data_IF_376984937445
#
_entry.id   IF_376984937445
#
_cell.length_a   1.000
_cell.length_b   1.000
_cell.length_c   1.000
_cell.angle_alpha   90.00
_cell.angle_beta   90.00
_cell.angle_gamma   90.00
#
_symmetry.space_group_name_H-M   'P 1'
#
loop_
_entity.id
_entity.type
_entity.pdbx_description
1 polymer ?
#
# COMPACT_ATOMS: atom_id res chain seq x y z
N UNK A 1 -1.47 32.48 -10.35
CA UNK A 1 -2.76 31.21 -9.69
C UNK A 1 -1.74 30.03 -9.76
N UNK A 2 -1.09 29.86 -8.04
CA UNK A 2 -0.03 29.38 -7.80
C UNK A 2 -0.65 28.05 -7.45
N UNK A 3 -1.00 26.91 -8.03
CA UNK A 3 -1.16 25.66 -7.25
C UNK A 3 -0.10 25.39 -6.21
N UNK A 4 -0.79 25.75 -4.74
CA UNK A 4 -0.21 24.77 -3.80
C UNK A 4 0.02 23.35 -4.07
N UNK A 5 0.62 22.67 -4.04
CA UNK A 5 0.76 20.82 -4.18
C UNK A 5 0.73 20.79 -2.90
N UNK A 6 -0.45 20.26 -2.15
CA UNK A 6 -0.66 19.55 -0.64
C UNK A 6 -0.18 18.68 -0.79
N UNK A 7 1.03 18.36 0.38
CA UNK A 7 1.33 16.93 0.01
C UNK A 7 0.76 16.13 1.70
N UNK A 8 -0.52 15.40 0.94
CA UNK A 8 -1.71 14.57 1.74
C UNK A 8 -0.65 13.65 1.93
N UNK A 9 -0.71 12.92 3.21
CA UNK A 9 -0.52 11.37 3.16
C UNK A 9 -1.57 10.38 2.49
N UNK A 10 -1.56 9.45 1.62
CA UNK A 10 -2.47 8.57 0.83
C UNK A 10 -2.63 7.29 2.10
N UNK A 11 -3.57 6.81 2.79
CA UNK A 11 -3.74 5.53 3.12
C UNK A 11 -3.32 4.25 1.65
N UNK A 12 -2.60 3.35 1.71
CA UNK A 12 -2.33 2.87 0.69
C UNK A 12 -2.55 0.89 1.30
N UNK A 13 -2.17 0.78 2.34
CA UNK A 13 -2.44 -0.74 2.91
C UNK A 13 -3.07 -0.67 4.27
N UNK A 14 -4.00 -1.75 4.14
CA UNK A 14 -3.92 -1.83 5.75
C UNK A 14 -4.10 -3.68 6.13
N UNK A 15 -4.18 -3.93 7.24
CA UNK A 15 -4.63 -5.31 8.14
C UNK A 15 -2.82 -5.91 8.03
N UNK A 16 -2.00 -5.49 8.28
CA UNK A 16 -0.76 -5.63 8.76
C UNK A 16 -1.07 -5.85 10.23
N UNK A 17 -1.36 -5.74 11.00
CA UNK A 17 -1.61 -6.16 12.15
C UNK A 17 -3.04 -6.91 12.27
N UNK A 18 -3.21 -7.85 13.08
CA UNK A 18 -4.41 -8.97 12.98
C UNK A 18 -5.18 -8.22 14.78
N UNK A 19 -4.24 -8.01 15.34
CA UNK A 19 -4.50 -7.35 16.63
C UNK A 19 -3.25 -7.00 17.39
N UNK A 20 -3.52 -6.44 18.66
CA UNK A 20 -2.48 -5.86 19.41
C UNK A 20 -1.34 -7.04 19.99
N UNK A 21 -1.66 -8.36 20.02
CA UNK A 21 -0.43 -8.72 20.33
C UNK A 21 -0.65 -10.31 18.75
N UNK A 22 -0.79 -9.75 18.09
CA UNK A 22 -0.75 -10.98 16.35
C UNK A 22 -0.74 -9.78 15.35
N UNK A 23 0.24 -10.46 14.45
CA UNK A 23 0.49 -9.53 13.07
C UNK A 23 1.06 -10.43 11.86
N UNK A 24 0.55 -9.94 10.87
CA UNK A 24 0.44 -10.36 9.84
C UNK A 24 2.37 -9.98 9.30
N UNK A 25 2.94 -9.76 9.63
CA UNK A 25 4.56 -9.46 9.81
C UNK A 25 4.52 -7.81 9.75
N UNK A 26 5.60 -6.91 10.40
CA UNK A 26 6.07 -5.81 10.32
C UNK A 26 6.10 -5.45 8.72
N UNK A 27 5.54 -4.66 8.16
CA UNK A 27 6.37 -4.11 6.20
C UNK A 27 7.65 -3.60 6.82
N UNK A 28 8.62 -4.01 5.92
CA UNK A 28 9.76 -3.59 5.90
C UNK A 28 10.58 -2.56 4.87
N UNK A 29 9.33 -3.04 3.64
CA UNK A 29 10.48 -2.19 2.07
C UNK A 29 9.23 -2.23 1.38
N UNK A 30 8.99 -1.27 0.96
CA UNK A 30 8.43 -0.99 -0.37
C UNK A 30 9.03 -0.94 -2.13
N UNK A 31 8.25 -1.40 -3.08
CA UNK A 31 8.99 -1.00 -4.62
C UNK A 31 7.94 -0.47 -5.31
N UNK A 32 7.89 0.15 -6.31
CA UNK A 32 7.10 0.23 -7.53
C UNK A 32 7.36 -0.92 -8.50
N UNK A 33 6.56 -1.25 -8.94
CA UNK A 33 6.49 -2.44 -10.04
C UNK A 33 6.37 -1.61 -11.66
N UNK A 34 6.94 -2.35 -12.51
CA UNK A 34 6.77 -1.53 -13.97
C UNK A 34 5.44 -1.28 -14.55
N UNK A 35 4.36 -1.88 -13.95
CA UNK A 35 3.07 -1.78 -14.10
C UNK A 35 1.98 -0.89 -12.88
N UNK A 36 2.75 -0.01 -11.82
CA UNK A 36 2.38 0.70 -11.63
C UNK A 36 1.61 0.28 -10.30
N UNK A 37 2.08 -0.94 -9.57
CA UNK A 37 1.33 -1.24 -8.88
C UNK A 37 2.63 -1.39 -7.61
N UNK A 38 1.91 -1.31 -6.40
CA UNK A 38 3.50 -1.68 -5.24
C UNK A 38 3.60 -2.95 -4.14
N UNK A 39 4.78 -3.34 -4.38
CA UNK A 39 5.22 -4.46 -4.09
C UNK A 39 5.89 -4.17 -2.57
N UNK A 40 4.79 -4.68 -1.44
CA UNK A 40 5.14 -4.63 0.16
C UNK A 40 5.95 -5.86 1.09
N UNK A 41 7.47 -5.48 1.32
CA UNK A 41 7.93 -6.84 2.07
C UNK A 41 7.34 -7.00 3.34
N UNK A 42 7.15 -8.24 3.94
CA UNK A 42 7.24 -8.40 5.43
C UNK A 42 8.59 -8.81 5.90
N UNK A 43 8.61 -8.91 7.30
CA UNK A 43 9.90 -9.59 8.18
C UNK A 43 9.59 -10.88 8.10
N UNK A 44 8.51 -11.39 8.65
CA UNK A 44 8.18 -12.56 9.60
C UNK A 44 7.96 -14.29 9.00
N UNK A 45 7.31 -14.02 7.67
CA UNK A 45 7.00 -15.22 6.71
C UNK A 45 7.27 -15.35 5.53
N UNK A 46 7.78 -13.95 5.22
CA UNK A 46 8.36 -14.63 3.68
C UNK A 46 7.30 -13.90 2.23
N UNK A 47 6.55 -13.05 3.08
CA UNK A 47 5.39 -12.93 2.13
C UNK A 47 5.72 -11.72 1.36
N UNK A 48 5.01 -11.35 0.36
CA UNK A 48 5.61 -10.48 -0.58
C UNK A 48 3.88 -10.05 -1.02
N UNK A 49 3.34 -9.03 -0.71
CA UNK A 49 2.12 -8.22 -0.80
C UNK A 49 2.03 -7.31 -2.31
N UNK A 50 0.97 -7.52 -2.98
CA UNK A 50 1.25 -6.76 -4.33
C UNK A 50 -0.14 -5.90 -4.45
N UNK A 51 -0.10 -4.83 -4.03
CA UNK A 51 -1.45 -3.65 -4.40
C UNK A 51 -1.25 -3.06 -5.46
N UNK A 52 -3.12 -2.87 -6.16
CA UNK A 52 -3.20 -2.08 -7.46
C UNK A 52 -4.07 -1.42 -6.91
N UNK A 53 -4.30 -0.22 -7.45
CA UNK A 53 -5.03 0.36 -7.90
C UNK A 53 -6.31 -0.30 -8.36
N UNK A 54 -7.40 0.01 -8.18
CA UNK A 54 -8.92 0.08 -8.78
C UNK A 54 -9.42 0.79 -9.39
N UNK A 55 -9.13 0.44 -11.02
CA UNK A 55 -9.93 1.31 -11.38
C UNK A 55 -11.60 1.66 -10.95
N UNK A 56 -12.07 3.23 -10.50
CA UNK A 56 -13.13 2.87 -10.25
C UNK A 56 -13.92 2.59 -11.71
N UNK A 57 -14.78 2.43 -12.02
CA UNK A 57 -16.01 2.44 -13.73
C UNK A 57 -16.43 3.59 -13.26
N UNK A 58 -16.27 4.27 -14.60
CA UNK A 58 -17.26 5.34 -14.83
C UNK A 58 -18.40 5.16 -14.71
N UNK A 59 -19.28 5.87 -14.54
CA UNK A 59 -20.59 5.97 -13.96
C UNK A 59 -21.07 6.46 -15.37
N UNK A 60 -21.65 6.33 -16.34
CA UNK A 60 -22.13 7.12 -17.41
C UNK A 60 -23.54 7.52 -17.34
#
# INVERSE_FOLDING_TARGET
MAVMARREYEDLMTGVVISDRQVCGRAVGVAAAKHGSLLVTEDSNGTIWRVNHQKVASNN
#
